data_IF_199012917354
#
_entry.id   IF_199012917354
#
_cell.length_a   1.000
_cell.length_b   1.000
_cell.length_c   1.000
_cell.angle_alpha   90.00
_cell.angle_beta   90.00
_cell.angle_gamma   90.00
#
_symmetry.space_group_name_H-M   'P 1'
#
loop_
_entity.id
_entity.type
_entity.pdbx_description
1 polymer ?
#
# COMPACT_ATOMS: atom_id res chain seq x y z
N UNK A 1 33.91 -12.77 -68.07
CA UNK A 1 33.00 -11.41 -67.14
C UNK A 1 32.74 -12.82 -65.85
N UNK A 2 32.88 -12.54 -64.21
CA UNK A 2 32.77 -13.10 -63.65
C UNK A 2 32.88 -12.42 -62.40
N UNK A 3 31.72 -11.47 -61.92
CA UNK A 3 31.98 -10.57 -60.59
C UNK A 3 31.95 -11.75 -59.48
N UNK A 4 32.88 -11.50 -58.40
CA UNK A 4 32.23 -12.28 -57.24
C UNK A 4 31.85 -11.08 -56.10
N UNK A 5 30.58 -10.92 -56.31
CA UNK A 5 30.13 -10.14 -54.81
C UNK A 5 30.38 -10.68 -53.87
N UNK A 6 31.11 -9.81 -53.27
CA UNK A 6 30.98 -9.90 -51.30
C UNK A 6 30.12 -9.88 -50.36
N UNK A 7 29.42 -10.32 -50.05
CA UNK A 7 28.45 -10.16 -48.76
C UNK A 7 28.91 -9.65 -48.16
N UNK A 8 28.82 -8.66 -47.45
CA UNK A 8 29.54 -8.02 -45.97
C UNK A 8 28.58 -8.20 -45.45
N UNK A 9 28.19 -9.08 -44.34
CA UNK A 9 27.72 -9.35 -43.05
C UNK A 9 27.44 -8.32 -42.22
N UNK A 10 26.60 -7.37 -42.07
CA UNK A 10 26.04 -6.71 -41.03
C UNK A 10 25.47 -7.20 -39.48
N UNK A 11 26.13 -7.58 -38.92
CA UNK A 11 25.93 -8.26 -37.46
C UNK A 11 25.73 -7.30 -36.76
N UNK A 12 24.07 -7.10 -36.88
CA UNK A 12 23.89 -5.78 -35.78
C UNK A 12 24.06 -6.91 -33.94
N UNK A 13 24.60 -5.61 -33.14
CA UNK A 13 24.64 -6.38 -32.25
C UNK A 13 23.42 -5.67 -31.17
N UNK A 14 22.56 -6.50 -31.09
CA UNK A 14 21.46 -6.33 -30.18
C UNK A 14 22.05 -6.57 -28.93
N UNK A 15 21.96 -5.01 -28.24
CA UNK A 15 22.50 -4.68 -26.80
C UNK A 15 21.05 -5.54 -26.11
N UNK A 16 21.27 -6.54 -24.88
CA UNK A 16 20.29 -6.57 -23.97
C UNK A 16 19.98 -5.72 -23.29
N UNK A 17 18.77 -4.99 -23.97
CA UNK A 17 18.10 -4.49 -22.72
C UNK A 17 17.73 -5.00 -21.02
N UNK A 18 18.34 -4.57 -20.25
CA UNK A 18 18.71 -5.06 -18.97
C UNK A 18 17.86 -4.72 -18.70
N UNK A 19 16.67 -5.41 -17.53
CA UNK A 19 15.44 -5.37 -17.37
C UNK A 19 15.97 -4.27 -16.15
N UNK A 20 15.44 -2.98 -15.90
CA UNK A 20 15.35 -2.37 -14.89
C UNK A 20 15.01 -3.06 -13.92
N UNK A 21 15.59 -3.56 -12.68
CA UNK A 21 14.79 -3.97 -11.33
C UNK A 21 14.51 -3.09 -10.55
N UNK A 22 12.94 -2.90 -10.27
CA UNK A 22 12.81 -1.39 -9.74
C UNK A 22 12.98 -2.07 -8.46
N UNK A 23 13.39 -0.79 -7.63
CA UNK A 23 14.35 -0.85 -6.04
C UNK A 23 13.01 -0.49 -5.11
N UNK A 24 12.55 -1.29 -4.97
CA UNK A 24 11.52 -0.99 -3.42
C UNK A 24 11.49 -0.17 -2.45
N UNK A 25 11.12 1.13 -2.04
CA UNK A 25 11.05 1.40 -1.10
C UNK A 25 10.13 0.91 -0.03
N UNK A 26 10.53 0.25 0.96
CA UNK A 26 9.86 -0.35 2.49
C UNK A 26 9.10 0.54 3.58
N UNK A 27 8.30 0.85 4.01
CA UNK A 27 7.60 1.24 5.10
C UNK A 27 6.78 0.70 5.74
N UNK A 28 6.98 1.19 7.14
CA UNK A 28 6.00 0.71 8.10
C UNK A 28 5.45 2.03 9.08
N UNK A 29 4.08 1.79 9.48
CA UNK A 29 3.15 3.16 10.04
C UNK A 29 2.59 2.12 11.12
N UNK A 30 1.63 2.86 12.28
CA UNK A 30 1.35 2.47 13.40
C UNK A 30 0.18 3.67 13.29
N UNK A 31 -0.96 3.26 13.09
CA UNK A 31 -2.27 4.23 13.62
C UNK A 31 -2.85 3.78 15.21
N UNK A 32 -2.55 5.05 15.92
CA UNK A 32 -3.39 4.60 17.18
C UNK A 32 -4.63 4.74 17.49
N UNK A 33 -5.57 4.35 17.69
CA UNK A 33 -6.99 4.71 17.48
C UNK A 33 -7.59 4.93 19.05
N UNK A 34 -8.74 5.05 19.28
CA UNK A 34 -8.86 5.44 20.39
C UNK A 34 -9.59 4.11 21.27
N UNK A 35 -9.69 3.74 22.68
CA UNK A 35 -9.80 2.63 23.43
C UNK A 35 -8.91 1.49 23.37
N UNK A 36 -7.42 1.33 22.78
CA UNK A 36 -6.73 0.55 22.82
C UNK A 36 -6.89 0.15 21.67
N UNK A 37 -7.47 0.47 20.71
CA UNK A 37 -7.46 0.03 19.37
C UNK A 37 -5.90 0.73 18.63
N UNK A 38 -5.82 -0.47 17.87
CA UNK A 38 -4.57 0.04 16.84
C UNK A 38 -3.98 -0.64 15.52
N UNK A 39 -3.41 0.13 14.46
CA UNK A 39 -3.37 -0.66 13.53
C UNK A 39 -2.00 -0.93 13.52
N UNK A 40 -1.16 -1.39 12.87
CA UNK A 40 0.22 -1.99 12.17
C UNK A 40 -0.08 -2.09 11.15
N UNK A 41 0.98 -1.20 9.78
CA UNK A 41 0.89 -1.51 8.58
C UNK A 41 2.16 -1.11 7.88
N UNK A 42 2.41 -1.92 6.63
CA UNK A 42 3.40 -2.18 6.12
C UNK A 42 3.47 -1.69 4.45
N UNK A 43 3.82 -0.93 4.05
CA UNK A 43 3.59 -0.79 2.27
C UNK A 43 4.57 -0.89 1.77
N UNK A 44 4.87 -0.98 0.56
CA UNK A 44 6.01 -0.91 -0.65
C UNK A 44 5.91 -0.29 -1.78
N UNK A 45 6.60 0.88 -2.45
CA UNK A 45 6.52 1.30 -3.74
C UNK A 45 7.92 1.62 -4.03
N UNK A 46 7.60 1.91 -5.32
CA UNK A 46 8.79 2.11 -6.29
C UNK A 46 9.90 3.22 -5.74
N UNK A 47 10.98 3.23 -5.48
CA UNK A 47 12.29 4.37 -4.77
C UNK A 47 12.24 5.33 -5.74
N UNK A 48 11.52 5.36 -7.27
CA UNK A 48 11.97 6.46 -7.78
C UNK A 48 10.86 7.21 -7.84
N UNK A 49 9.68 7.08 -7.08
CA UNK A 49 8.34 7.68 -6.56
C UNK A 49 8.77 7.96 -5.25
N UNK A 50 9.84 8.72 -4.88
CA UNK A 50 10.14 8.91 -3.19
C UNK A 50 10.08 10.74 -3.64
N UNK A 51 9.84 11.23 -4.83
CA UNK A 51 10.40 12.81 -5.33
C UNK A 51 8.70 13.02 -5.60
N UNK A 52 8.04 11.96 -5.95
CA UNK A 52 6.16 13.00 -5.90
C UNK A 52 5.84 13.81 -4.68
N UNK A 53 4.95 14.33 -5.05
CA UNK A 53 4.75 15.26 -3.92
C UNK A 53 3.58 14.23 -3.55
N UNK A 54 3.04 13.05 -3.69
CA UNK A 54 1.96 12.03 -3.25
C UNK A 54 2.07 10.75 -4.18
N UNK A 55 1.86 10.01 -3.71
CA UNK A 55 1.22 8.68 -4.23
C UNK A 55 0.11 8.14 -3.87
N UNK A 56 -0.42 7.89 -5.24
CA UNK A 56 -2.27 7.16 -4.50
C UNK A 56 -1.87 5.09 -5.21
N UNK A 57 -3.17 5.05 -4.51
CA UNK A 57 -3.64 3.49 -4.83
C UNK A 57 -2.94 2.81 -6.17
N UNK A 58 -2.83 3.09 -7.06
CA UNK A 58 -1.76 2.27 -8.01
C UNK A 58 -0.48 2.10 -8.26
N UNK A 59 0.30 3.14 -7.18
CA UNK A 59 1.24 3.16 -7.46
C UNK A 59 1.95 2.63 -5.78
N UNK A 60 1.33 1.72 -5.24
CA UNK A 60 1.73 0.98 -4.30
C UNK A 60 1.78 -0.76 -4.55
N UNK A 61 2.94 -1.41 -4.89
CA UNK A 61 3.03 -2.58 -5.08
C UNK A 61 2.65 -3.70 -4.08
N UNK A 62 3.01 -3.26 -2.71
CA UNK A 62 2.63 -4.77 -1.96
C UNK A 62 1.96 -3.03 -0.39
N UNK A 63 0.81 -4.04 0.31
CA UNK A 63 0.26 -3.45 1.04
C UNK A 63 -0.37 -4.37 2.22
N UNK A 64 -0.22 -3.98 3.71
CA UNK A 64 -1.23 -5.00 4.50
C UNK A 64 -1.26 -4.20 5.82
N UNK A 65 -2.01 -3.78 6.19
CA UNK A 65 -2.59 -3.72 7.49
C UNK A 65 -3.37 -5.14 8.66
N UNK A 66 -2.95 -4.56 10.04
CA UNK A 66 -3.07 -5.81 11.02
C UNK A 66 -3.62 -4.89 12.39
N UNK A 67 -4.88 -5.19 12.77
CA UNK A 67 -5.70 -4.53 13.52
C UNK A 67 -5.57 -5.52 14.53
N UNK A 68 -5.84 -4.23 16.05
CA UNK A 68 -5.82 -5.03 17.54
C UNK A 68 -6.49 -4.11 18.38
N UNK A 69 -6.43 -4.78 19.50
CA UNK A 69 -7.32 -4.27 20.65
C UNK A 69 -6.70 -4.78 21.77
N UNK A 70 -5.91 -3.97 22.64
CA UNK A 70 -4.73 -4.46 23.65
C UNK A 70 -3.95 -5.20 22.31
N UNK A 71 -3.40 -6.29 23.30
CA UNK A 71 -2.24 -7.42 22.72
C UNK A 71 -2.92 -8.17 22.11
N UNK A 72 -4.96 -8.30 21.63
CA UNK A 72 -5.32 -9.11 20.70
C UNK A 72 -5.91 -8.72 19.16
N UNK A 73 -5.59 -9.71 18.49
CA UNK A 73 -5.69 -9.27 17.22
C UNK A 73 -7.08 -9.57 16.48
N UNK A 74 -7.44 -8.55 16.08
CA UNK A 74 -8.82 -8.52 15.71
C UNK A 74 -9.37 -8.63 14.27
N UNK A 75 -8.40 -8.50 13.50
CA UNK A 75 -8.47 -8.20 11.91
C UNK A 75 -7.12 -7.77 11.37
N UNK A 76 -7.06 -8.66 9.92
CA UNK A 76 -6.48 -8.05 9.11
C UNK A 76 -7.04 -7.95 7.31
N UNK A 77 -5.98 -7.09 6.50
CA UNK A 77 -6.37 -6.51 5.00
C UNK A 77 -4.90 -6.85 4.34
N UNK A 78 -4.68 -7.43 3.17
CA UNK A 78 -3.86 -6.99 2.13
C UNK A 78 -3.88 -6.89 0.66
N UNK A 79 -3.27 -6.30 0.32
CA UNK A 79 -3.62 -5.72 -0.83
C UNK A 79 -4.19 -7.39 -2.41
N UNK A 80 -3.46 -8.27 -1.69
CA UNK A 80 -3.41 -9.17 -2.91
C UNK A 80 -4.90 -9.51 -2.49
N UNK A 81 -5.35 -9.81 -1.40
CA UNK A 81 -7.38 -10.08 -1.39
C UNK A 81 -8.21 -8.96 -1.76
N UNK A 82 -7.43 -7.74 -2.49
CA UNK A 82 -8.15 -6.57 -2.84
C UNK A 82 -9.47 -7.27 -4.94
N UNK A 83 -10.84 -7.77 -4.19
CA UNK A 83 -12.22 -7.54 -5.78
C UNK A 83 -12.21 -6.59 -6.23
N UNK A 84 -13.18 -6.82 -7.12
CA UNK A 84 -13.68 -5.59 -7.71
C UNK A 84 -14.64 -4.65 -7.22
N UNK A 85 -15.01 -5.52 -5.80
CA UNK A 85 -15.86 -4.56 -5.13
C UNK A 85 -15.24 -4.06 -4.08
N UNK A 86 -13.95 -3.95 -3.70
CA UNK A 86 -13.12 -3.46 -2.96
C UNK A 86 -12.75 -2.25 -2.69
N UNK A 87 -13.36 -1.03 -1.85
CA UNK A 87 -12.56 -0.26 -1.65
C UNK A 87 -11.19 0.02 -1.16
N UNK A 88 -10.27 0.84 -2.26
CA UNK A 88 -9.08 1.10 -2.05
C UNK A 88 -8.74 2.30 -2.44
N UNK A 89 -8.68 3.39 -1.95
CA UNK A 89 -8.41 4.92 -1.79
C UNK A 89 -6.92 4.70 -1.31
N UNK A 90 -6.04 5.33 -1.14
CA UNK A 90 -4.34 5.45 0.05
C UNK A 90 -4.18 6.63 -0.68
N UNK A 91 -3.48 7.61 0.54
CA UNK A 91 -3.06 8.66 -0.49
C UNK A 91 -1.79 8.91 0.51
N UNK A 92 -0.75 8.76 0.29
CA UNK A 92 0.71 8.88 0.95
C UNK A 92 1.53 10.08 0.40
N UNK A 93 1.96 11.17 1.34
CA UNK A 93 2.86 12.09 1.31
C UNK A 93 4.37 11.75 1.41
N UNK A 94 5.15 11.33 0.47
CA UNK A 94 6.40 10.75 0.85
C UNK A 94 7.58 11.85 1.86
N UNK A 95 7.17 12.97 1.18
CA UNK A 95 8.06 14.35 1.81
C UNK A 95 7.78 14.49 3.59
N UNK A 96 6.82 14.40 3.41
CA UNK A 96 5.67 14.45 5.08
C UNK A 96 6.02 12.86 5.64
N UNK A 97 6.43 11.82 4.80
CA UNK A 97 6.56 10.51 5.64
C UNK A 97 5.29 10.49 6.42
N UNK A 98 4.04 10.73 5.98
CA UNK A 98 2.97 10.20 6.17
C UNK A 98 1.48 10.08 5.08
N UNK A 99 0.43 9.68 5.65
CA UNK A 99 -0.79 9.30 5.00
C UNK A 99 -1.32 10.70 5.32
N UNK A 100 -1.75 10.88 3.45
CA UNK A 100 -2.79 12.60 4.33
C UNK A 100 -3.97 11.78 4.88
N UNK A 101 -4.24 12.83 5.80
CA UNK A 101 -5.16 13.01 6.39
C UNK A 101 -6.59 13.89 6.38
N UNK A 102 -7.67 13.89 6.90
CA UNK A 102 -9.02 14.65 6.27
C UNK A 102 -8.54 16.26 5.87
N UNK A 103 -9.06 16.62 4.74
CA UNK A 103 -8.73 17.93 4.72
C UNK A 103 -9.27 18.45 3.37
N UNK A 104 -9.20 19.97 3.15
CA UNK A 104 -9.78 20.45 1.74
C UNK A 104 -8.88 20.04 0.63
N UNK A 105 -7.68 19.59 -0.06
CA UNK A 105 -6.88 18.83 -0.90
C UNK A 105 -7.51 17.29 -0.69
N UNK A 106 -7.84 17.22 0.31
CA UNK A 106 -8.15 15.19 0.65
C UNK A 106 -9.24 15.19 1.62
N UNK A 107 -10.43 14.95 0.47
CA UNK A 107 -11.70 15.08 1.47
C UNK A 107 -11.80 13.53 1.80
N UNK A 108 -11.27 12.47 1.50
CA UNK A 108 -11.58 11.11 1.40
C UNK A 108 -9.95 10.60 1.01
N UNK A 109 -8.91 10.57 1.89
CA UNK A 109 -7.66 10.29 1.26
C UNK A 109 -6.99 8.70 1.73
N UNK A 110 -7.83 8.27 2.77
CA UNK A 110 -7.83 6.98 2.94
C UNK A 110 -8.86 5.91 3.29
N UNK A 111 -9.16 5.11 1.99
CA UNK A 111 -10.39 4.25 2.44
C UNK A 111 -9.63 2.58 1.76
N UNK A 112 -9.38 1.33 3.32
CA UNK A 112 -8.69 0.25 2.78
C UNK A 112 -9.62 -0.67 3.07
N UNK A 113 -10.16 -1.18 2.19
CA UNK A 113 -11.60 -1.88 2.05
C UNK A 113 -12.59 -1.91 3.31
N UNK A 114 -13.06 -0.17 2.79
CA UNK A 114 -13.98 0.16 3.96
C UNK A 114 -14.69 1.41 3.15
N UNK A 115 -15.85 1.04 3.04
CA UNK A 115 -16.60 2.22 1.76
C UNK A 115 -16.25 3.24 2.14
N UNK A 116 -15.70 4.01 3.48
CA UNK A 116 -15.64 5.35 3.80
C UNK A 116 -16.67 5.32 4.63
N UNK A 117 -17.72 5.10 5.07
CA UNK A 117 -18.54 5.15 5.83
C UNK A 117 -18.60 4.09 7.59
N UNK A 118 -17.89 3.12 6.84
CA UNK A 118 -17.79 2.04 7.82
C UNK A 118 -18.66 1.05 8.01
N UNK A 119 -19.55 0.78 6.86
CA UNK A 119 -20.80 0.07 6.94
C UNK A 119 -20.48 -1.41 5.82
N UNK A 120 -19.26 -1.41 5.29
CA UNK A 120 -18.94 -2.58 4.70
C UNK A 120 -17.66 -2.40 4.75
N UNK A 121 -16.77 -3.40 4.75
CA UNK A 121 -15.46 -4.19 5.51
C UNK A 121 -15.90 -5.71 4.96
N UNK A 122 -16.37 -6.24 4.32
CA UNK A 122 -16.81 -7.27 3.85
C UNK A 122 -16.94 -8.46 5.30
N UNK A 123 -17.73 -8.81 4.99
CA UNK A 123 -17.92 -10.33 6.39
C UNK A 123 -16.55 -11.09 6.24
N UNK A 124 -16.45 -11.64 8.12
CA UNK A 124 -15.15 -11.73 8.88
C UNK A 124 -13.87 -10.67 8.05
N UNK A 125 -13.76 -9.87 7.66
CA UNK A 125 -13.22 -8.60 7.15
C UNK A 125 -12.22 -7.68 7.95
N UNK A 126 -11.45 -6.45 7.62
CA UNK A 126 -11.01 -5.61 8.22
C UNK A 126 -10.62 -4.53 7.52
N UNK A 127 -10.95 -3.32 8.00
CA UNK A 127 -10.87 -2.39 6.70
C UNK A 127 -10.37 -0.78 7.79
N UNK A 128 -10.07 0.32 7.00
CA UNK A 128 -9.85 1.43 7.81
C UNK A 128 -10.21 2.44 6.74
N UNK A 129 -10.70 3.76 7.42
CA UNK A 129 -10.67 4.57 6.57
C UNK A 129 -10.17 6.11 7.22
N UNK A 130 -10.50 7.42 6.77
CA UNK A 130 -10.12 8.48 7.17
C UNK A 130 -11.57 9.62 6.59
N UNK A 131 -12.62 9.86 7.08
CA UNK A 131 -13.70 10.63 6.89
C UNK A 131 -13.75 12.14 7.22
N UNK A 132 -14.84 12.75 7.05
CA UNK A 132 -14.62 14.21 7.34
C UNK A 132 -15.14 13.90 8.99
N UNK A 133 -15.69 12.90 9.73
CA UNK A 133 -15.75 12.44 11.07
C UNK A 133 -15.08 12.00 11.95
N UNK A 134 -14.37 10.72 11.47
CA UNK A 134 -13.06 10.60 12.03
C UNK A 134 -12.31 9.51 11.05
N UNK A 135 -11.38 9.23 11.71
CA UNK A 135 -10.48 7.86 11.60
C UNK A 135 -11.11 6.99 12.01
N UNK A 136 -11.30 5.99 11.93
CA UNK A 136 -11.86 4.68 12.08
C UNK A 136 -11.55 3.35 11.57
N UNK A 137 -12.12 1.87 12.13
CA UNK A 137 -11.67 0.60 11.77
C UNK A 137 -13.15 -0.07 11.56
N UNK A 138 -13.06 -0.50 10.42
CA UNK A 138 -14.14 -1.72 10.78
C UNK A 138 -13.87 -3.24 10.86
N UNK A 139 -14.22 -3.95 11.65
CA UNK A 139 -14.52 -5.16 11.83
C UNK A 139 -15.88 -6.30 11.41
N UNK A 140 -15.69 -7.17 10.56
CA UNK A 140 -17.10 -7.98 10.40
C UNK A 140 -17.85 -7.33 9.70
N UNK A 141 -17.80 -6.27 8.68
CA UNK A 141 -18.71 -5.27 8.20
C UNK A 141 -19.15 -4.39 9.09
N UNK A 142 -19.41 -4.11 10.44
CA UNK A 142 -19.24 -2.86 11.22
C UNK A 142 -18.24 -1.78 11.71
N UNK A 143 -18.46 -0.71 11.44
CA UNK A 143 -17.60 0.11 12.33
C UNK A 143 -17.30 0.16 13.57
N UNK A 144 -16.24 0.22 14.23
CA UNK A 144 -16.25 0.52 15.56
C UNK A 144 -15.71 1.64 16.00
N UNK A 145 -17.11 2.16 16.50
CA UNK A 145 -17.24 3.49 17.16
C UNK A 145 -16.00 4.02 18.38
N UNK A 146 -15.75 3.01 19.26
CA UNK A 146 -14.91 3.25 19.88
C UNK A 146 -13.29 3.51 19.50
N UNK A 147 -13.19 3.09 18.27
CA UNK A 147 -11.88 3.33 17.99
C UNK A 147 -11.19 4.49 17.24
N UNK A 148 -12.56 5.71 16.93
CA UNK A 148 -12.29 6.30 16.47
C UNK A 148 -11.94 7.73 16.94
N UNK A 149 -11.21 8.22 16.42
CA UNK A 149 -9.83 9.18 16.39
C UNK A 149 -10.21 10.87 15.48
N UNK A 150 -9.88 11.86 15.79
CA UNK A 150 -10.03 13.00 15.03
C UNK A 150 -9.54 12.87 13.49
N UNK A 151 -10.36 13.27 12.81
CA UNK A 151 -10.07 13.26 11.28
C UNK A 151 -8.49 13.78 10.84
N UNK A 152 -8.18 14.65 11.30
CA UNK A 152 -6.74 15.42 11.36
C UNK A 152 -5.87 14.27 11.90
N UNK A 153 -6.13 13.58 12.89
CA UNK A 153 -5.09 13.02 13.45
C UNK A 153 -3.70 12.62 12.61
N UNK A 154 -2.68 12.76 13.04
CA UNK A 154 -1.64 12.78 12.28
C UNK A 154 -1.36 11.10 12.04
N UNK A 155 -1.12 10.14 10.68
CA UNK A 155 -0.77 9.14 10.53
C UNK A 155 0.59 9.04 9.81
N UNK A 156 1.84 8.92 10.72
CA UNK A 156 2.91 8.81 10.06
C UNK A 156 3.67 7.63 9.74
N UNK A 157 4.66 7.48 8.85
CA UNK A 157 5.52 6.22 8.76
C UNK A 157 6.90 6.40 8.49
N UNK A 158 7.28 5.27 8.76
CA UNK A 158 8.93 5.28 8.95
C UNK A 158 9.24 4.33 7.40
N UNK A 159 10.46 4.62 6.93
CA UNK A 159 11.35 3.69 6.14
C UNK A 159 11.73 2.64 6.61
N UNK A 160 11.73 1.40 6.54
CA UNK A 160 11.55 0.06 6.86
C UNK A 160 12.88 -0.49 6.47
N UNK A 161 14.03 -0.36 5.41
CA UNK A 161 14.59 -1.37 4.57
C UNK A 161 14.52 -2.56 4.70
N UNK A 162 14.47 -3.46 4.17
CA UNK A 162 14.14 -4.72 3.95
C UNK A 162 12.82 -5.73 4.73
N UNK A 163 12.17 -4.66 4.99
CA UNK A 163 10.83 -4.92 5.88
C UNK A 163 10.34 -6.26 4.87
N UNK A 164 9.64 -7.18 5.85
CA UNK A 164 9.46 -8.90 4.92
C UNK A 164 7.41 -8.16 5.15
N UNK A 165 6.72 -8.95 3.99
CA UNK A 165 5.94 -8.71 3.31
C UNK A 165 5.29 -10.35 3.19
N UNK A 166 4.13 -10.55 3.98
CA UNK A 166 3.58 -11.38 3.91
C UNK A 166 2.84 -11.93 2.56
N UNK A 167 2.65 -12.78 1.42
CA UNK A 167 2.23 -13.71 0.57
C UNK A 167 1.13 -12.81 -0.11
N UNK A 168 0.47 -12.33 0.65
CA UNK A 168 -0.93 -12.04 0.57
C UNK A 168 -0.83 -10.15 0.22
N UNK A 169 0.40 -9.82 0.53
CA UNK A 169 0.32 -8.25 0.90
C UNK A 169 0.87 -7.51 -0.86
N UNK A 170 1.35 -8.67 -1.86
CA UNK A 170 1.86 -8.37 -3.04
C UNK A 170 0.98 -8.74 -4.39
N UNK A 171 0.06 -8.09 -4.95
CA UNK A 171 -0.41 -9.28 -5.79
C UNK A 171 0.49 -9.97 -6.90
N UNK A 172 0.57 -11.04 -7.15
CA UNK A 172 1.53 -11.68 -8.39
C UNK A 172 2.93 -11.73 -7.98
N UNK A 173 3.94 -12.45 -8.80
CA UNK A 173 5.46 -12.37 -9.15
C UNK A 173 6.06 -11.74 -8.23
N UNK A 174 5.81 -10.16 -7.79
CA UNK A 174 6.71 -9.61 -7.32
C UNK A 174 7.53 -9.84 -6.22
N UNK A 175 7.43 -11.07 -5.72
CA UNK A 175 8.12 -12.11 -4.84
C UNK A 175 9.59 -12.39 -5.00
N UNK A 176 10.65 -11.87 -6.14
CA UNK A 176 12.10 -12.47 -6.51
C UNK A 176 12.54 -11.73 -5.96
N UNK A 177 12.58 -10.15 -5.43
CA UNK A 177 12.74 -9.17 -4.50
C UNK A 177 12.51 -9.02 -3.15
N UNK A 178 11.58 -9.73 -2.72
CA UNK A 178 10.59 -9.51 -1.26
C UNK A 178 11.30 -10.35 -0.53
N UNK A 179 11.60 -10.30 0.72
CA UNK A 179 12.11 -11.29 1.90
C UNK A 179 11.02 -11.58 2.27
N UNK A 180 10.61 -12.70 2.01
CA UNK A 180 9.40 -13.61 2.50
C UNK A 180 9.26 -12.99 4.11
N UNK A 181 8.81 -12.57 5.00
CA UNK A 181 8.57 -12.68 6.35
C UNK A 181 7.99 -13.93 6.61
N UNK A 182 8.81 -15.07 7.51
CA UNK A 182 8.17 -16.22 8.19
C UNK A 182 7.22 -15.58 9.41
#
# INVERSE_FOLDING_TARGET
MRRFARLVAFFAILAPAGAATAELSTWRFTWEGAGGYRIEGRMAFDAAHLSRPELRADDIACFVIEGFHGDRPIGRWALGQRGPATTWILTFLPAERAFAVYGPDHPMPQAWNMDGFGTDCGPGGFGFNVGNWAQDICVDGRLIVASQVAPSQPLPAVPAPGLGFPPDACPGDLLIGLRRGD
#
